data_IF_054891709390
#
_entry.id   IF_054891709390
#
_cell.length_a   1.000
_cell.length_b   1.000
_cell.length_c   1.000
_cell.angle_alpha   90.00
_cell.angle_beta   90.00
_cell.angle_gamma   90.00
#
_symmetry.space_group_name_H-M   'P 1'
#
loop_
_entity.id
_entity.type
_entity.pdbx_description
1 polymer ?
#
# COMPACT_ATOMS: atom_id res chain seq x y z
N UNK A 1 15.23 22.00 -0.95
CA UNK A 1 14.77 22.85 0.39
C UNK A 1 13.08 22.99 0.28
N UNK A 2 12.40 23.98 -0.96
CA UNK A 2 10.68 23.97 -0.78
C UNK A 2 10.06 22.47 -0.75
N UNK A 3 10.38 21.64 -1.35
CA UNK A 3 9.79 20.44 -1.25
C UNK A 3 9.27 19.86 -0.11
N UNK A 4 10.89 19.65 0.69
CA UNK A 4 10.28 19.58 2.32
C UNK A 4 9.58 20.61 3.38
N UNK A 5 9.90 21.82 3.59
CA UNK A 5 9.17 22.65 3.94
C UNK A 5 7.61 23.12 3.52
N UNK A 6 7.30 22.73 2.52
CA UNK A 6 5.74 22.46 2.25
C UNK A 6 5.28 22.00 2.82
N UNK A 7 5.61 20.47 3.92
CA UNK A 7 5.11 19.73 4.63
C UNK A 7 5.25 19.85 5.97
N UNK A 8 6.17 20.00 6.20
CA UNK A 8 6.85 20.38 7.85
C UNK A 8 6.42 22.17 8.32
N UNK A 9 6.45 22.76 7.31
CA UNK A 9 6.14 24.50 8.10
C UNK A 9 5.18 24.96 7.65
N UNK A 10 4.05 24.96 8.43
CA UNK A 10 2.87 25.83 8.24
C UNK A 10 2.92 27.46 7.57
N UNK A 11 3.43 27.74 7.90
CA UNK A 11 3.84 29.47 7.16
C UNK A 11 4.29 29.57 5.74
N UNK A 12 4.42 28.08 5.10
CA UNK A 12 4.94 27.75 3.29
C UNK A 12 3.31 28.38 3.22
N UNK A 13 3.32 28.79 1.92
CA UNK A 13 2.25 29.43 1.07
C UNK A 13 1.75 28.01 0.34
N UNK A 14 1.91 26.82 0.29
CA UNK A 14 1.85 25.45 0.00
C UNK A 14 1.20 24.69 0.35
N UNK A 15 1.77 24.89 2.04
CA UNK A 15 1.42 23.71 3.53
C UNK A 15 -0.24 23.87 3.30
N UNK A 16 -0.67 24.45 3.36
CA UNK A 16 -2.76 24.48 3.16
C UNK A 16 -3.30 24.45 1.51
N UNK A 17 -2.79 24.24 0.44
CA UNK A 17 -3.16 24.20 -0.67
C UNK A 17 -3.63 22.87 -0.91
N UNK A 18 -4.83 22.58 -1.58
CA UNK A 18 -5.23 21.40 -1.97
C UNK A 18 -6.19 20.49 -0.99
N UNK A 19 -6.22 19.33 -1.21
CA UNK A 19 -6.38 18.32 0.09
C UNK A 19 -5.23 18.48 1.02
N UNK A 20 -5.63 19.07 2.41
CA UNK A 20 -5.01 19.64 3.27
C UNK A 20 -4.36 18.45 3.84
N UNK A 21 -3.51 17.63 3.57
CA UNK A 21 -2.90 16.52 4.20
C UNK A 21 -1.79 15.95 3.10
N UNK A 22 -0.98 15.47 3.73
CA UNK A 22 0.35 14.43 3.59
C UNK A 22 -0.09 13.93 3.85
N UNK A 23 -0.76 12.50 3.83
CA UNK A 23 -0.98 11.33 4.65
C UNK A 23 0.25 10.31 4.72
N UNK A 24 1.15 10.19 3.89
CA UNK A 24 2.29 9.09 3.62
C UNK A 24 3.58 9.64 4.96
N UNK A 25 3.69 11.28 4.49
CA UNK A 25 4.86 12.21 6.17
C UNK A 25 4.05 12.23 6.96
N UNK A 26 2.64 12.07 7.89
CA UNK A 26 1.53 12.54 8.53
C UNK A 26 1.73 10.81 9.26
N UNK A 27 1.70 9.78 8.35
CA UNK A 27 1.74 8.38 9.07
C UNK A 27 3.04 7.96 9.68
N UNK A 28 4.45 8.47 9.08
CA UNK A 28 5.80 8.18 9.53
C UNK A 28 6.12 9.26 10.79
N UNK A 29 5.10 10.18 11.16
CA UNK A 29 5.55 10.86 11.96
C UNK A 29 6.62 11.76 11.38
N UNK A 30 6.67 12.04 9.85
CA UNK A 30 7.65 13.48 9.12
C UNK A 30 7.70 14.31 9.93
N UNK A 31 6.40 15.08 10.44
CA UNK A 31 6.50 16.66 10.93
C UNK A 31 7.59 16.87 12.13
N UNK A 32 7.27 15.72 12.81
CA UNK A 32 7.93 16.07 14.55
C UNK A 32 9.87 15.36 14.17
N UNK A 33 9.81 14.42 13.13
CA UNK A 33 11.03 14.30 12.96
C UNK A 33 11.97 14.96 12.25
N UNK A 34 11.65 15.99 11.59
CA UNK A 34 12.44 16.93 10.47
C UNK A 34 12.40 18.34 10.77
N UNK A 35 13.43 18.44 12.00
CA UNK A 35 13.28 20.10 12.66
C UNK A 35 13.73 21.24 11.72
N UNK A 36 14.76 20.89 10.83
CA UNK A 36 15.01 21.84 10.06
C UNK A 36 15.14 21.24 8.67
N UNK A 37 15.41 21.78 7.03
CA UNK A 37 15.81 21.56 6.37
C UNK A 37 16.83 23.19 6.07
N UNK A 38 17.80 22.91 5.29
CA UNK A 38 18.14 24.35 5.39
C UNK A 38 20.07 24.17 3.52
N UNK A 39 20.47 24.80 3.60
CA UNK A 39 20.90 24.66 2.17
C UNK A 39 22.95 25.62 2.92
N UNK A 40 23.49 24.54 2.63
CA UNK A 40 25.27 24.66 2.81
C UNK A 40 25.49 25.10 2.14
N UNK A 41 25.11 25.31 1.06
CA UNK A 41 25.69 26.25 -0.45
C UNK A 41 24.79 25.68 -1.52
N UNK A 42 25.01 26.40 -2.60
CA UNK A 42 23.62 25.88 -3.93
C UNK A 42 23.29 24.59 -4.20
N UNK A 43 24.62 23.70 -3.86
CA UNK A 43 24.32 22.12 -4.82
C UNK A 43 23.84 21.24 -2.92
N UNK A 44 24.57 21.59 -1.68
CA UNK A 44 24.27 21.22 -0.79
C UNK A 44 23.52 21.38 0.05
N UNK A 45 22.33 20.48 0.56
CA UNK A 45 21.12 20.67 1.55
C UNK A 45 21.44 19.56 2.73
N UNK A 46 21.36 20.57 4.14
CA UNK A 46 21.01 19.69 5.36
C UNK A 46 19.96 19.83 5.89
N UNK A 47 19.73 17.87 6.03
CA UNK A 47 18.42 17.71 7.37
C UNK A 47 18.82 17.76 8.21
N UNK A 48 18.14 18.40 9.17
CA UNK A 48 18.66 18.30 10.94
C UNK A 48 17.00 17.45 11.47
N UNK A 49 17.20 16.34 12.25
CA UNK A 49 16.24 15.60 12.21
C UNK A 49 16.68 15.61 14.21
N UNK A 50 15.00 15.16 14.91
CA UNK A 50 14.92 15.59 16.16
C UNK A 50 15.77 14.25 16.96
N UNK A 51 15.73 13.01 16.39
CA UNK A 51 16.23 11.95 16.75
C UNK A 51 17.02 10.99 15.72
N UNK A 52 17.83 10.49 16.26
CA UNK A 52 17.97 9.56 15.14
C UNK A 52 17.27 8.45 14.50
N UNK A 53 17.09 8.61 13.16
CA UNK A 53 16.03 7.38 12.64
C UNK A 53 16.83 6.60 11.15
N UNK A 54 16.86 5.39 11.34
CA UNK A 54 17.46 4.60 9.94
C UNK A 54 16.43 4.63 9.25
N UNK A 55 15.37 5.09 9.29
CA UNK A 55 14.40 4.84 8.04
C UNK A 55 14.13 6.18 6.90
N UNK A 56 14.91 6.88 7.83
CA UNK A 56 15.10 8.64 7.06
C UNK A 56 15.49 8.74 5.99
N UNK A 57 16.49 7.64 5.09
CA UNK A 57 16.95 8.01 4.07
C UNK A 57 15.86 7.26 3.28
N UNK A 58 15.61 5.96 3.24
CA UNK A 58 14.57 5.59 3.02
C UNK A 58 13.17 6.15 2.56
N UNK A 59 12.87 6.60 3.08
CA UNK A 59 11.23 7.62 3.34
C UNK A 59 11.81 8.82 2.36
N UNK A 60 12.85 9.47 2.18
CA UNK A 60 13.02 10.50 1.39
C UNK A 60 13.28 9.43 0.07
N UNK A 61 13.76 8.58 -0.06
CA UNK A 61 13.94 8.25 -1.48
C UNK A 61 12.60 7.04 -2.14
N UNK A 62 11.57 7.33 -1.39
CA UNK A 62 10.40 7.08 -1.84
C UNK A 62 9.43 8.15 -3.06
N UNK A 63 8.54 7.61 -3.79
CA UNK A 63 7.60 8.09 -4.89
C UNK A 63 7.13 9.42 -3.74
N UNK A 64 6.94 9.64 -2.90
CA UNK A 64 6.16 10.97 -2.14
C UNK A 64 7.00 11.64 -1.79
N UNK A 65 8.61 12.02 -2.06
CA UNK A 65 9.39 12.49 -1.84
C UNK A 65 10.04 13.25 -2.66
N UNK A 66 9.29 12.99 -3.68
CA UNK A 66 9.52 14.31 -5.18
C UNK A 66 10.09 15.65 -4.89
N UNK A 67 11.22 16.11 -5.81
CA UNK A 67 11.37 17.73 -5.71
C UNK A 67 10.61 18.58 -6.69
N UNK A 68 10.22 19.08 -6.20
CA UNK A 68 9.46 20.26 -6.84
C UNK A 68 10.26 21.48 -7.17
N UNK A 69 9.74 22.51 -8.01
CA UNK A 69 10.61 23.41 -8.70
C UNK A 69 10.15 24.62 -7.55
N UNK A 70 10.61 25.76 -6.72
CA UNK A 70 10.53 26.44 -6.32
C UNK A 70 10.13 27.84 -7.48
N UNK A 71 10.90 27.82 -8.32
CA UNK A 71 11.17 29.10 -9.52
C UNK A 71 9.27 28.53 -10.29
N UNK A 72 9.09 27.68 -10.43
CA UNK A 72 7.77 27.24 -10.82
C UNK A 72 6.44 28.05 -9.78
N UNK A 73 7.07 27.57 -8.57
CA UNK A 73 5.89 27.72 -7.45
C UNK A 73 5.90 29.16 -7.08
N UNK A 74 6.92 29.95 -7.26
CA UNK A 74 6.77 31.48 -6.78
C UNK A 74 6.54 32.24 -8.02
N UNK A 75 5.89 31.78 -9.69
CA UNK A 75 5.82 32.20 -10.46
C UNK A 75 4.41 32.03 -10.17
N UNK A 76 4.04 30.74 -10.24
CA UNK A 76 2.28 30.41 -9.58
C UNK A 76 1.59 31.04 -8.64
N UNK A 77 2.56 32.06 -7.48
CA UNK A 77 2.02 32.88 -6.57
C UNK A 77 2.02 34.14 -6.90
N UNK A 78 2.69 34.73 -7.94
CA UNK A 78 2.31 35.74 -8.33
C UNK A 78 1.35 35.84 -9.46
N UNK A 79 1.29 35.11 -10.24
CA UNK A 79 -0.38 34.58 -11.39
C UNK A 79 -1.16 34.56 -10.26
N UNK A 80 -1.71 34.09 -8.95
CA UNK A 80 -2.48 33.54 -8.24
C UNK A 80 -2.99 32.41 -9.04
N UNK A 81 -2.29 31.47 -9.60
CA UNK A 81 -2.46 30.07 -10.30
C UNK A 81 -2.14 28.69 -9.26
N UNK A 82 -1.70 28.91 -8.12
CA UNK A 82 -1.09 28.42 -7.01
C UNK A 82 -1.74 26.80 -7.12
N UNK A 83 -2.76 26.28 -7.42
CA UNK A 83 -3.23 25.01 -8.03
C UNK A 83 -2.90 24.63 -9.02
N UNK A 84 -2.28 25.26 -9.84
CA UNK A 84 -1.36 24.56 -11.29
C UNK A 84 0.08 23.98 -10.43
N UNK A 85 0.60 24.16 -9.37
CA UNK A 85 1.81 23.26 -9.10
C UNK A 85 1.17 21.89 -8.82
N UNK A 86 -0.05 21.22 -8.34
CA UNK A 86 -0.52 20.36 -8.05
C UNK A 86 -1.07 19.37 -9.39
N UNK A 87 -1.59 20.37 -10.35
CA UNK A 87 -2.41 20.13 -11.57
C UNK A 87 -1.64 20.18 -12.83
N UNK A 88 -0.54 21.02 -12.86
CA UNK A 88 0.34 21.07 -13.85
C UNK A 88 2.09 20.89 -13.73
N UNK A 89 2.36 19.53 -13.46
CA UNK A 89 3.51 19.07 -13.19
C UNK A 89 4.64 19.72 -13.51
N UNK A 90 5.46 20.58 -12.99
CA UNK A 90 6.88 21.17 -13.44
C UNK A 90 7.79 19.90 -13.05
N UNK A 91 8.17 18.97 -13.39
CA UNK A 91 9.26 18.15 -12.84
C UNK A 91 10.93 18.27 -13.31
N UNK A 92 11.84 17.12 -12.91
CA UNK A 92 13.12 16.94 -13.59
C UNK A 92 13.04 15.89 -14.28
N UNK A 93 11.88 14.75 -14.11
CA UNK A 93 12.09 13.83 -14.46
C UNK A 93 11.88 12.96 -15.84
N UNK A 94 12.38 11.44 -16.40
CA UNK A 94 12.50 11.54 -17.88
C UNK A 94 11.68 11.71 -18.76
N UNK A 95 10.06 11.88 -18.50
CA UNK A 95 9.01 12.85 -19.38
C UNK A 95 8.48 13.78 -18.61
N UNK A 96 7.68 14.70 -19.59
CA UNK A 96 6.64 15.43 -19.25
C UNK A 96 5.32 15.66 -19.24
N UNK A 97 4.52 16.02 -19.15
CA UNK A 97 3.03 15.88 -19.17
C UNK A 97 2.62 16.53 -20.85
N UNK A 98 2.17 16.36 -21.44
CA UNK A 98 2.02 16.27 -22.56
C UNK A 98 0.30 16.80 -22.64
N UNK A 99 -0.66 15.67 -22.74
CA UNK A 99 -1.95 15.75 -22.51
C UNK A 99 -2.23 14.79 -21.40
N UNK A 100 -3.39 15.42 -20.68
CA UNK A 100 -4.85 14.55 -20.03
C UNK A 100 -6.11 14.57 -19.64
N UNK A 101 -6.67 13.88 -20.24
CA UNK A 101 -7.61 13.83 -20.70
C UNK A 101 -8.57 12.63 -19.29
N UNK A 102 -8.82 13.44 -18.64
CA UNK A 102 -9.99 12.43 -17.51
C UNK A 102 -10.67 11.80 -17.77
N UNK A 103 -10.51 10.55 -17.27
CA UNK A 103 -10.69 8.98 -17.22
C UNK A 103 -10.66 8.60 -18.35
N UNK A 104 -9.97 9.49 -19.39
CA UNK A 104 -9.71 8.91 -21.15
C UNK A 104 -7.72 8.38 -21.19
N UNK A 105 -7.47 9.60 -20.74
CA UNK A 105 -5.81 9.30 -20.97
C UNK A 105 -4.90 10.10 -20.62
N UNK A 106 -3.91 9.89 -20.07
CA UNK A 106 -2.38 10.90 -19.66
C UNK A 106 -1.08 10.27 -20.66
N UNK A 107 -1.09 11.23 -21.59
CA UNK A 107 0.07 11.47 -22.19
C UNK A 107 1.31 12.18 -21.93
N UNK A 108 2.40 11.49 -21.89
CA UNK A 108 3.97 11.86 -21.69
C UNK A 108 4.78 11.96 -22.72
N UNK A 109 5.41 12.81 -22.72
CA UNK A 109 6.57 12.64 -23.86
C UNK A 109 8.14 12.92 -23.10
N UNK A 110 9.10 12.93 -23.59
CA UNK A 110 9.99 12.20 -23.39
C UNK A 110 10.81 13.84 -23.51
N UNK A 111 11.51 14.04 -22.25
CA UNK A 111 12.43 15.10 -22.10
C UNK A 111 13.91 15.29 -22.01
N UNK A 112 13.92 15.65 -23.60
CA UNK A 112 15.03 15.78 -24.29
C UNK A 112 16.38 15.91 -23.30
N UNK A 113 16.21 17.08 -22.32
CA UNK A 113 17.56 17.48 -21.39
C UNK A 113 17.33 16.53 -20.48
N UNK A 114 16.63 15.47 -19.44
CA UNK A 114 16.88 14.58 -18.88
C UNK A 114 17.84 14.60 -18.60
N UNK A 115 18.49 14.60 -16.68
CA UNK A 115 20.06 14.10 -16.70
C UNK A 115 20.56 13.10 -16.43
N UNK A 116 19.66 12.26 -16.24
CA UNK A 116 20.36 10.58 -16.87
C UNK A 116 20.53 10.29 -17.76
N UNK A 117 20.08 11.13 -19.10
CA UNK A 117 20.15 10.64 -20.69
C UNK A 117 18.41 10.79 -21.13
N UNK A 118 18.17 11.18 -22.08
CA UNK A 118 16.78 11.19 -22.62
C UNK A 118 16.42 9.96 -22.60
N UNK A 119 14.81 9.54 -22.20
CA UNK A 119 14.46 8.29 -22.41
C UNK A 119 14.28 7.60 -24.16
N UNK A 120 14.21 6.21 -24.08
CA UNK A 120 14.25 5.75 -25.05
C UNK A 120 12.98 5.68 -26.13
N UNK A 121 12.09 5.38 -25.57
CA UNK A 121 10.66 5.81 -26.31
C UNK A 121 10.23 7.20 -26.00
N UNK A 122 9.96 8.11 -27.47
CA UNK A 122 9.26 8.97 -27.52
C UNK A 122 8.53 9.62 -26.31
N UNK A 123 7.25 8.65 -26.64
CA UNK A 123 5.98 8.88 -25.75
C UNK A 123 5.32 7.75 -24.64
N UNK A 124 4.87 7.92 -23.53
CA UNK A 124 3.91 6.90 -23.24
C UNK A 124 2.56 7.48 -22.91
N UNK A 125 1.80 6.08 -23.24
CA UNK A 125 -0.03 6.85 -22.98
C UNK A 125 -0.43 6.01 -22.02
N UNK A 126 -0.67 6.79 -21.27
CA UNK A 126 -1.67 5.42 -19.91
C UNK A 126 -3.14 5.76 -20.77
N UNK A 127 -3.84 4.59 -20.74
CA UNK A 127 -5.11 3.87 -21.17
C UNK A 127 -5.60 3.93 -19.92
N UNK A 128 -6.62 4.63 -19.44
CA UNK A 128 -7.64 4.83 -18.49
C UNK A 128 -9.01 4.59 -18.88
N UNK A 129 -9.42 4.48 -20.02
CA UNK A 129 -10.74 4.44 -20.98
C UNK A 129 -11.33 3.28 -20.50
N UNK A 130 -11.01 2.07 -20.29
CA UNK A 130 -11.64 0.71 -20.29
C UNK A 130 -10.92 0.17 -18.50
N UNK A 131 -11.76 -0.91 -18.31
CA UNK A 131 -11.08 -1.07 -16.86
C UNK A 131 -11.69 -3.06 -17.15
N UNK A 132 -11.01 -3.92 -16.32
CA UNK A 132 -11.48 -5.23 -16.31
C UNK A 132 -10.91 -6.44 -17.35
N UNK A 133 -11.96 -6.78 -17.97
CA UNK A 133 -11.62 -7.76 -18.97
C UNK A 133 -11.45 -6.92 -20.28
N UNK A 134 -11.43 -5.51 -20.58
CA UNK A 134 -11.38 -4.76 -21.65
C UNK A 134 -10.04 -4.50 -21.98
N UNK A 135 -9.32 -4.62 -20.87
CA UNK A 135 -7.65 -4.11 -20.77
C UNK A 135 -6.91 -5.48 -21.65
N UNK A 136 -7.39 -6.51 -21.69
CA UNK A 136 -6.66 -8.16 -21.96
C UNK A 136 -7.08 -7.81 -23.64
N UNK A 137 -8.14 -7.85 -23.53
CA UNK A 137 -8.65 -7.59 -25.56
C UNK A 137 -7.56 -6.72 -26.03
N UNK A 138 -7.47 -5.32 -25.34
CA UNK A 138 -6.32 -4.44 -26.17
C UNK A 138 -5.37 -4.79 -26.37
N UNK A 139 -4.68 -5.49 -25.39
CA UNK A 139 -3.49 -6.13 -25.32
C UNK A 139 -2.82 -6.66 -26.43
N UNK A 140 -3.67 -8.29 -26.39
CA UNK A 140 -4.27 -8.68 -27.34
C UNK A 140 -4.35 -8.60 -29.00
N UNK A 141 -5.30 -7.24 -29.03
CA UNK A 141 -4.83 -6.13 -29.90
C UNK A 141 -4.11 -5.72 -30.53
N UNK A 142 -2.78 -5.73 -29.86
CA UNK A 142 -2.12 -4.65 -30.07
C UNK A 142 -2.32 -3.19 -29.67
N UNK A 143 -3.34 -3.04 -29.54
CA UNK A 143 -4.03 -1.55 -29.04
C UNK A 143 -3.17 -0.74 -27.88
N UNK A 144 -2.62 -1.91 -26.61
CA UNK A 144 -1.76 -1.72 -25.39
C UNK A 144 -0.59 -2.42 -25.53
N UNK A 145 0.57 -1.88 -25.45
CA UNK A 145 1.75 -2.77 -25.27
C UNK A 145 2.12 -3.36 -24.26
N UNK A 146 1.79 -3.05 -22.84
CA UNK A 146 1.88 -3.43 -21.59
C UNK A 146 0.50 -3.22 -20.69
N UNK A 147 0.05 -4.28 -19.88
CA UNK A 147 -1.43 -5.03 -19.47
C UNK A 147 -0.62 -4.80 -17.58
N UNK A 148 -0.79 -3.96 -17.40
CA UNK A 148 -0.57 -4.04 -15.51
C UNK A 148 -1.59 -4.41 -14.57
N UNK A 149 -1.32 -5.92 -13.60
CA UNK A 149 -1.94 -6.04 -12.72
C UNK A 149 -2.92 -6.79 -13.56
N UNK A 150 -3.08 -7.76 -14.89
CA UNK A 150 -3.70 -8.60 -15.45
C UNK A 150 -4.55 -9.46 -14.35
N UNK A 151 -5.99 -9.96 -14.48
CA UNK A 151 -6.99 -10.34 -13.81
C UNK A 151 -6.54 -12.16 -13.73
N UNK A 152 -6.56 -12.63 -12.34
CA UNK A 152 -5.72 -14.18 -12.01
C UNK A 152 -6.86 -14.89 -13.09
N UNK A 153 -7.67 -14.69 -13.33
CA UNK A 153 -8.36 -15.70 -14.10
C UNK A 153 -7.68 -15.59 -15.85
N UNK A 154 -7.05 -14.55 -15.80
CA UNK A 154 -6.67 -14.50 -17.85
C UNK A 154 -5.13 -15.04 -17.69
N UNK A 155 -4.63 -15.18 -16.66
CA UNK A 155 -3.09 -15.73 -16.61
C UNK A 155 -2.84 -16.37 -17.66
N UNK A 156 -3.59 -17.99 -17.36
CA UNK A 156 -3.50 -18.92 -18.33
C UNK A 156 -3.81 -18.90 -20.01
N UNK A 157 -4.30 -17.71 -19.97
CA UNK A 157 -4.77 -17.00 -21.52
C UNK A 157 -3.47 -16.09 -22.21
N UNK A 158 -2.56 -16.22 -20.91
CA UNK A 158 -1.91 -15.18 -21.19
C UNK A 158 -0.93 -15.68 -21.40
N UNK A 159 -0.21 -16.53 -20.80
CA UNK A 159 0.83 -17.76 -20.89
C UNK A 159 1.12 -18.37 -22.20
N UNK A 160 -0.16 -18.75 -22.40
CA UNK A 160 -0.42 -19.58 -23.95
C UNK A 160 -0.35 -18.89 -25.55
N UNK A 161 0.32 -17.57 -24.90
CA UNK A 161 0.37 -16.77 -25.84
C UNK A 161 1.88 -16.35 -26.44
N UNK A 162 2.40 -16.99 -27.31
CA UNK A 162 3.91 -16.54 -27.44
C UNK A 162 4.30 -14.94 -27.87
N UNK A 163 3.30 -14.41 -28.49
CA UNK A 163 3.84 -13.05 -28.41
C UNK A 163 3.87 -12.11 -27.08
N UNK A 164 3.55 -12.44 -26.17
CA UNK A 164 3.02 -11.65 -24.93
C UNK A 164 4.02 -12.17 -23.63
N UNK A 165 4.99 -11.28 -22.77
CA UNK A 165 5.80 -12.03 -21.81
C UNK A 165 4.95 -11.59 -20.32
N UNK A 166 4.54 -12.77 -19.60
CA UNK A 166 4.41 -12.58 -18.60
C UNK A 166 5.37 -12.07 -17.64
N UNK A 167 5.68 -11.23 -16.97
CA UNK A 167 6.36 -11.04 -16.06
C UNK A 167 5.83 -11.20 -14.46
N UNK A 168 6.93 -11.93 -13.55
CA UNK A 168 5.98 -12.24 -12.28
C UNK A 168 6.83 -11.59 -11.39
N UNK A 169 6.87 -10.68 -10.77
CA UNK A 169 7.32 -9.86 -9.77
C UNK A 169 7.03 -10.24 -7.83
N UNK A 170 7.80 -10.69 -7.40
CA UNK A 170 7.27 -11.28 -5.93
C UNK A 170 7.13 -9.66 -5.33
N UNK A 171 5.85 -8.85 -4.86
CA UNK A 171 5.20 -7.80 -4.35
C UNK A 171 5.63 -7.68 -2.94
N UNK A 172 5.97 -6.48 -2.81
CA UNK A 172 6.18 -6.48 -1.12
C UNK A 172 4.74 -6.08 -0.71
N UNK A 173 4.13 -6.61 -0.51
CA UNK A 173 2.51 -6.37 0.05
C UNK A 173 2.00 -7.06 0.64
N UNK A 174 0.80 -6.84 1.36
CA UNK A 174 0.15 -7.79 1.97
C UNK A 174 -1.60 -7.18 2.09
N UNK A 175 -2.35 -8.93 2.04
CA UNK A 175 -3.50 -8.09 2.48
C UNK A 175 -3.71 -9.11 3.90
N UNK A 176 -5.13 -8.46 4.43
CA UNK A 176 -5.74 -8.35 5.58
C UNK A 176 -6.84 -7.58 5.94
N UNK A 177 -7.57 -8.42 7.00
CA UNK A 177 -8.55 -7.60 7.85
C UNK A 177 -7.96 -6.70 9.20
N UNK A 178 -8.31 -5.26 8.98
CA UNK A 178 -8.28 -4.54 10.14
C UNK A 178 -9.55 -4.75 11.13
N UNK A 179 -9.26 -4.86 11.88
CA UNK A 179 -10.08 -4.98 13.42
C UNK A 179 -10.56 -4.16 13.57
N UNK A 180 -11.54 -3.46 14.00
CA UNK A 180 -12.04 -2.22 14.75
C UNK A 180 -11.73 -2.50 16.39
N UNK A 181 -10.93 -1.90 16.97
CA UNK A 181 -10.22 -2.04 18.55
C UNK A 181 -11.60 -1.96 19.34
N UNK A 182 -12.26 -0.66 19.19
CA UNK A 182 -12.76 0.66 19.37
C UNK A 182 -14.55 -0.86 19.62
N UNK A 183 -14.65 -1.38 19.11
CA UNK A 183 -15.81 -2.08 18.92
C UNK A 183 -15.59 -3.01 20.33
N UNK A 184 -17.20 -3.16 21.69
CA UNK A 184 -16.92 -3.74 22.55
C UNK A 184 -16.79 -5.13 22.69
N UNK A 185 -17.12 -5.80 21.52
CA UNK A 185 -16.96 -7.39 21.04
C UNK A 185 -15.34 -7.52 20.89
N UNK A 186 -14.78 -6.10 19.91
CA UNK A 186 -13.90 -6.63 19.24
C UNK A 186 -12.69 -6.21 20.03
N UNK A 187 -12.76 -5.09 21.48
CA UNK A 187 -11.66 -4.78 22.20
C UNK A 187 -10.98 -5.95 23.01
N UNK A 188 -11.94 -7.12 22.90
CA UNK A 188 -11.38 -8.71 23.44
C UNK A 188 -10.40 -9.36 22.66
N UNK A 189 -9.07 -9.18 22.89
CA UNK A 189 -7.99 -10.41 22.22
C UNK A 189 -8.67 -12.06 21.49
N UNK A 190 -9.59 -12.45 22.59
CA UNK A 190 -10.06 -13.48 22.61
C UNK A 190 -11.16 -13.37 21.34
N UNK A 191 -11.86 -12.64 21.06
CA UNK A 191 -12.74 -12.45 20.27
C UNK A 191 -11.93 -12.32 18.70
N UNK A 192 -10.45 -11.30 18.51
CA UNK A 192 -10.03 -11.53 17.26
C UNK A 192 -9.00 -12.40 17.16
N UNK A 193 -8.69 -13.22 18.02
CA UNK A 193 -8.17 -14.53 17.69
C UNK A 193 -9.34 -15.84 17.37
N UNK A 194 -10.27 -15.84 17.79
CA UNK A 194 -11.16 -16.42 16.94
C UNK A 194 -11.48 -16.36 15.61
N UNK A 195 -11.71 -14.60 15.46
CA UNK A 195 -12.14 -14.55 14.01
C UNK A 195 -10.17 -15.19 12.93
N UNK A 196 -9.57 -15.17 13.53
CA UNK A 196 -8.24 -15.71 12.57
C UNK A 196 -8.41 -16.91 12.47
N UNK A 197 -8.61 -17.67 13.56
CA UNK A 197 -8.67 -19.21 13.31
C UNK A 197 -9.91 -20.01 12.78
N UNK A 198 -10.95 -19.07 12.68
CA UNK A 198 -11.91 -19.31 11.69
C UNK A 198 -11.61 -19.08 10.11
N UNK A 199 -10.52 -18.22 9.59
CA UNK A 199 -10.28 -18.47 8.25
C UNK A 199 -9.66 -19.45 7.46
N UNK A 200 -10.07 -20.01 6.77
CA UNK A 200 -9.57 -20.83 5.58
C UNK A 200 -8.90 -20.20 4.33
N UNK A 201 -7.40 -19.70 5.05
CA UNK A 201 -6.53 -18.77 3.74
C UNK A 201 -6.28 -20.19 2.86
N UNK A 202 -5.98 -20.72 3.06
CA UNK A 202 -5.68 -21.78 1.91
C UNK A 202 -7.08 -21.86 0.57
N UNK A 203 -8.29 -21.86 1.44
CA UNK A 203 -9.55 -21.68 0.48
C UNK A 203 -9.73 -20.79 -0.66
N UNK A 204 -9.27 -19.72 0.83
CA UNK A 204 -8.70 -18.44 -0.36
C UNK A 204 -7.80 -18.00 -1.30
N UNK A 205 -6.75 -18.14 -0.90
CA UNK A 205 -5.65 -18.41 -1.70
C UNK A 205 -6.09 -19.62 -3.44
N UNK A 206 -6.47 -20.77 -2.92
CA UNK A 206 -7.12 -21.52 -4.36
C UNK A 206 -8.08 -20.80 -5.02
N UNK A 207 -8.54 -20.21 -4.61
CA UNK A 207 -10.29 -19.74 -5.10
C UNK A 207 -10.43 -17.97 -5.26
N UNK A 208 -9.02 -17.18 -4.93
CA UNK A 208 -9.15 -15.65 -5.46
C UNK A 208 -8.23 -15.27 -5.59
N UNK A 209 -7.12 -15.78 -5.86
CA UNK A 209 -5.62 -16.21 -5.99
C UNK A 209 -5.47 -17.21 -7.44
N UNK A 210 -6.24 -17.71 -7.36
CA UNK A 210 -5.77 -19.25 -8.82
C UNK A 210 -4.33 -19.44 -8.69
N UNK A 211 -4.00 -19.82 -7.14
CA UNK A 211 -2.94 -20.47 -6.75
C UNK A 211 -1.63 -19.68 -6.99
N UNK A 212 -1.50 -18.27 -7.20
CA UNK A 212 -0.98 -17.41 -7.28
C UNK A 212 -0.87 -17.37 -5.83
N UNK A 213 0.94 -16.34 -5.58
CA UNK A 213 1.12 -15.86 -4.04
C UNK A 213 1.07 -17.08 -2.80
N UNK A 214 0.92 -16.22 -1.86
CA UNK A 214 1.28 -17.27 -0.45
C UNK A 214 0.78 -16.90 0.91
N UNK A 215 0.35 -17.85 1.44
CA UNK A 215 -0.27 -17.13 2.74
C UNK A 215 0.33 -15.82 3.16
N UNK A 216 0.23 -15.22 4.00
CA UNK A 216 0.01 -14.74 4.93
C UNK A 216 0.46 -14.50 6.61
N UNK A 217 1.55 -14.88 7.19
CA UNK A 217 1.85 -14.91 8.41
C UNK A 217 1.73 -14.06 9.36
N UNK A 218 2.26 -13.33 8.69
CA UNK A 218 2.65 -11.72 9.45
C UNK A 218 2.06 -10.67 8.61
N UNK A 219 2.18 -9.42 8.55
CA UNK A 219 1.95 -8.54 7.71
C UNK A 219 3.37 -8.10 7.43
N UNK A 220 4.32 -8.59 7.42
CA UNK A 220 5.71 -8.68 6.70
C UNK A 220 5.66 -9.53 5.73
N UNK A 221 5.74 -8.96 4.52
CA UNK A 221 6.03 -10.45 3.52
C UNK A 221 7.30 -11.41 3.68
N UNK A 222 7.47 -12.56 2.83
CA UNK A 222 8.49 -13.15 2.77
C UNK A 222 9.77 -12.72 2.41
N UNK A 223 9.12 -11.52 1.46
CA UNK A 223 10.96 -11.10 0.91
C UNK A 223 11.37 -9.64 1.97
N UNK A 224 10.59 -9.64 3.15
CA UNK A 224 11.07 -8.55 3.93
C UNK A 224 12.07 -9.57 4.79
N UNK A 225 13.23 -7.97 5.07
CA UNK A 225 14.45 -8.84 5.85
C UNK A 225 13.86 -8.89 7.76
N UNK A 226 13.37 -8.78 8.04
CA UNK A 226 12.59 -8.71 9.36
C UNK A 226 11.09 -9.82 8.95
N UNK A 227 10.90 -10.87 8.25
CA UNK A 227 9.98 -11.66 8.22
C UNK A 227 10.00 -12.95 9.37
N UNK A 228 9.00 -13.21 9.66
CA UNK A 228 8.97 -14.61 10.83
C UNK A 228 7.84 -14.97 10.29
N UNK A 229 8.15 -16.56 10.21
CA UNK A 229 6.60 -17.80 10.03
C UNK A 229 6.78 -18.44 10.93
N UNK A 230 4.85 -17.18 11.70
CA UNK A 230 4.33 -18.16 12.92
C UNK A 230 3.78 -19.01 12.42
N UNK A 231 3.71 -20.38 12.17
CA UNK A 231 2.35 -21.14 11.81
C UNK A 231 1.38 -21.65 12.91
N UNK A 232 1.77 -21.30 14.06
CA UNK A 232 0.91 -22.01 15.50
C UNK A 232 -0.31 -20.60 15.60
N UNK A 233 -0.17 -19.72 15.22
CA UNK A 233 -0.69 -18.79 15.69
C UNK A 233 -1.90 -18.25 14.23
N UNK A 234 -1.37 -18.72 12.69
CA UNK A 234 -2.32 -18.28 11.53
C UNK A 234 -2.32 -19.65 11.10
N UNK A 235 -3.19 -20.73 12.23
CA UNK A 235 -3.64 -21.92 11.30
C UNK A 235 -5.11 -22.07 11.00
N UNK A 236 -5.98 -22.05 10.51
CA UNK A 236 -7.65 -22.61 10.31
C UNK A 236 -7.90 -24.01 11.66
N UNK A 237 -8.83 -23.11 12.24
CA UNK A 237 -9.20 -24.22 13.58
C UNK A 237 -10.51 -23.62 13.85
N UNK A 238 -11.12 -24.27 13.32
CA UNK A 238 -12.77 -23.53 13.81
C UNK A 238 -13.25 -23.76 14.87
N UNK A 239 -12.53 -24.76 15.57
CA UNK A 239 -13.29 -25.99 17.01
C UNK A 239 -12.88 -24.53 18.32
N UNK A 240 -11.46 -24.42 18.09
CA UNK A 240 -11.09 -23.57 19.05
C UNK A 240 -11.52 -22.03 18.54
N UNK A 241 -11.66 -21.63 17.66
CA UNK A 241 -12.92 -20.34 17.11
C UNK A 241 -13.77 -19.97 18.05
N UNK A 242 -14.45 -21.19 18.03
CA UNK A 242 -15.84 -21.44 18.67
C UNK A 242 -15.69 -21.25 20.33
N UNK A 243 -14.33 -22.02 20.75
CA UNK A 243 -14.43 -21.88 22.19
C UNK A 243 -14.29 -20.96 22.93
N UNK A 244 -13.25 -19.72 21.80
CA UNK A 244 -12.28 -18.73 22.57
C UNK A 244 -14.04 -18.04 22.06
N UNK A 245 -14.59 -17.58 21.39
CA UNK A 245 -15.85 -17.21 21.12
C UNK A 245 -17.07 -17.10 22.34
N UNK A 246 -16.99 -18.21 22.88
CA UNK A 246 -17.95 -18.96 24.06
C UNK A 246 -17.52 -18.49 25.47
N UNK A 247 -15.75 -18.38 25.54
CA UNK A 247 -14.80 -17.82 26.27
C UNK A 247 -15.23 -16.55 26.81
N UNK A 248 -15.27 -15.92 25.41
CA UNK A 248 -15.23 -13.97 25.35
C UNK A 248 -16.87 -13.69 25.74
N UNK A 249 -17.83 -14.84 25.99
CA UNK A 249 -19.15 -14.69 26.02
C UNK A 249 -20.56 -14.62 25.10
N UNK A 250 -19.88 -14.83 23.90
CA UNK A 250 -20.26 -14.51 22.41
C UNK A 250 -21.11 -16.37 22.12
N UNK A 251 -21.62 -16.87 23.06
CA UNK A 251 -21.77 -18.24 22.88
C UNK A 251 -23.21 -17.94 21.83
N UNK A 252 -24.09 -17.08 22.16
CA UNK A 252 -25.01 -17.17 21.71
C UNK A 252 -25.52 -16.06 20.14
N UNK A 253 -24.02 -16.38 19.79
CA UNK A 253 -23.39 -15.62 18.38
C UNK A 253 -23.09 -14.03 18.41
N UNK A 254 -22.56 -13.64 17.15
CA UNK A 254 -22.05 -12.25 17.08
C UNK A 254 -22.62 -11.78 15.97
N UNK A 255 -22.66 -10.28 15.96
CA UNK A 255 -22.86 -10.03 14.55
C UNK A 255 -21.98 -8.88 14.04
N UNK A 256 -21.07 -8.97 13.02
CA UNK A 256 -20.29 -7.66 12.83
C UNK A 256 -20.20 -7.36 11.55
N UNK A 257 -20.12 -6.04 10.65
CA UNK A 257 -20.15 -5.39 9.67
C UNK A 257 -19.04 -5.61 8.55
N UNK A 258 -18.63 -5.47 7.82
CA UNK A 258 -16.97 -5.69 6.85
C UNK A 258 -17.08 -5.00 5.88
N UNK A 259 -16.33 -3.71 6.00
CA UNK A 259 -16.01 -2.93 4.75
C UNK A 259 -15.01 -3.80 3.63
N UNK A 260 -15.93 -3.67 2.38
CA UNK A 260 -15.20 -4.72 1.48
C UNK A 260 -14.58 -3.23 0.04
N UNK A 261 -13.63 -3.18 -0.27
CA UNK A 261 -13.59 -2.17 -1.15
C UNK A 261 -13.77 -2.84 -2.67
N UNK A 262 -13.88 -2.29 -3.59
CA UNK A 262 -14.62 -2.38 -4.71
C UNK A 262 -13.62 -2.87 -6.17
N UNK A 263 -12.06 -1.67 -5.53
CA UNK A 263 -11.23 -1.66 -6.79
C UNK A 263 -10.27 -3.25 -6.39
N UNK A 264 -10.12 -4.31 -7.42
CA UNK A 264 -9.29 -4.94 -7.43
C UNK A 264 -7.62 -4.19 -6.66
N UNK A 265 -6.65 -5.06 -5.84
CA UNK A 265 -5.23 -4.58 -5.90
C UNK A 265 -4.47 -5.68 -6.18
N UNK A 266 -3.24 -5.39 -6.58
CA UNK A 266 -2.15 -6.62 -6.22
C UNK A 266 -2.00 -7.59 -4.76
N UNK A 267 -2.40 -7.03 -4.09
CA UNK A 267 -2.31 -8.19 -2.94
C UNK A 267 -3.59 -8.57 -2.60
N UNK A 268 -4.60 -8.37 -3.38
CA UNK A 268 -6.30 -8.68 -3.67
C UNK A 268 -7.11 -9.08 -4.75
N UNK A 269 -7.01 -9.78 -5.54
CA UNK A 269 -7.47 -9.84 -7.04
C UNK A 269 -9.30 -9.43 -6.84
N UNK A 270 -9.21 -9.82 -6.24
CA UNK A 270 -11.13 -10.40 -5.56
C UNK A 270 -11.89 -9.86 -4.69
N UNK A 271 -11.53 -8.72 -3.86
CA UNK A 271 -11.99 -8.35 -2.92
C UNK A 271 -13.44 -8.98 -2.25
N UNK A 272 -14.70 -8.64 -3.23
CA UNK A 272 -15.28 -9.19 -2.74
C UNK A 272 -15.61 -10.79 -2.85
N UNK A 273 -15.08 -11.46 -3.41
CA UNK A 273 -15.01 -12.98 -3.59
C UNK A 273 -14.28 -13.27 -1.66
N UNK A 274 -13.17 -12.82 -1.90
CA UNK A 274 -12.36 -12.69 -0.26
C UNK A 274 -13.09 -12.85 0.45
N UNK A 275 -13.67 -11.70 0.68
CA UNK A 275 -15.60 -11.09 1.57
C UNK A 275 -16.29 -12.03 1.54
N UNK A 276 -16.86 -12.55 0.51
CA UNK A 276 -18.01 -13.56 0.93
C UNK A 276 -17.45 -14.76 1.06
N UNK A 277 -15.93 -15.35 1.28
CA UNK A 277 -15.24 -16.30 1.77
C UNK A 277 -14.91 -16.29 3.34
N UNK A 278 -14.54 -14.97 3.78
CA UNK A 278 -14.66 -14.89 5.20
C UNK A 278 -16.21 -15.11 5.61
N UNK A 279 -17.07 -14.70 5.54
CA UNK A 279 -18.70 -14.83 5.89
C UNK A 279 -18.74 -15.74 5.96
N UNK A 280 -18.85 -16.72 5.21
CA UNK A 280 -19.03 -17.66 5.57
C UNK A 280 -18.30 -18.92 6.17
N UNK A 281 -17.24 -18.31 6.19
CA UNK A 281 -16.05 -19.33 7.10
C UNK A 281 -16.60 -18.78 8.57
N UNK A 282 -17.18 -17.39 9.05
CA UNK A 282 -17.52 -16.97 9.97
C UNK A 282 -19.11 -16.96 10.41
N UNK A 283 -19.80 -17.63 9.18
CA UNK A 283 -20.81 -17.95 9.49
C UNK A 283 -20.98 -19.50 10.54
N UNK A 284 -19.75 -20.08 10.16
CA UNK A 284 -19.71 -21.91 10.89
C UNK A 284 -19.05 -21.35 12.52
N UNK A 285 -18.48 -20.47 13.06
CA UNK A 285 -18.40 -20.23 14.21
C UNK A 285 -19.85 -19.65 15.21
N UNK A 286 -20.73 -19.12 13.87
CA UNK A 286 -21.65 -18.39 15.01
C UNK A 286 -21.83 -16.93 14.40
N UNK A 287 -20.94 -16.07 14.02
CA UNK A 287 -20.70 -14.82 13.49
C UNK A 287 -21.43 -14.76 12.12
N UNK A 288 -22.54 -14.02 12.44
CA UNK A 288 -22.82 -13.14 11.40
C UNK A 288 -22.15 -12.06 10.82
N UNK A 289 -21.80 -12.14 9.78
CA UNK A 289 -20.95 -11.07 8.95
C UNK A 289 -21.80 -9.93 7.55
N UNK A 290 -22.17 -8.75 7.80
CA UNK A 290 -22.77 -8.17 7.00
C UNK A 290 -21.78 -7.79 5.72
N UNK A 291 -21.87 -7.57 4.48
CA UNK A 291 -20.57 -6.82 4.06
C UNK A 291 -21.28 -5.70 3.55
N UNK A 292 -20.35 -4.78 3.39
CA UNK A 292 -20.34 -3.42 2.68
C UNK A 292 -19.72 -3.14 2.04
N UNK A 293 -20.10 -2.47 0.72
CA UNK A 293 -19.37 -2.47 -0.27
C UNK A 293 -19.30 -1.30 -0.24
N UNK A 294 -17.75 -0.24 -0.05
CA UNK A 294 -17.03 0.55 0.03
C UNK A 294 -16.20 1.27 -1.48
N UNK A 295 -17.03 2.42 -1.86
CA UNK A 295 -15.93 2.76 -2.76
C UNK A 295 -15.41 4.11 -2.55
N UNK A 296 -14.31 4.28 -2.91
CA UNK A 296 -13.17 5.18 -2.48
C UNK A 296 -13.49 6.57 -1.95
N UNK A 297 -14.66 7.18 -2.60
CA UNK A 297 -14.87 8.44 -2.21
C UNK A 297 -15.53 7.98 -0.83
N UNK A 298 -15.89 6.93 -0.04
CA UNK A 298 -16.53 7.25 0.98
C UNK A 298 -16.05 7.12 2.13
N UNK A 299 -14.47 6.29 1.94
CA UNK A 299 -13.55 6.60 3.28
C UNK A 299 -13.31 7.48 4.51
N UNK A 300 -13.56 9.03 3.83
CA UNK A 300 -13.26 9.70 4.60
C UNK A 300 -14.16 10.31 5.23
N UNK A 301 -15.43 9.47 5.09
CA UNK A 301 -16.37 10.27 6.62
C UNK A 301 -16.17 9.37 7.80
N UNK A 302 -15.56 10.22 8.62
CA UNK A 302 -15.46 9.50 10.05
C UNK A 302 -16.58 9.07 10.53
N UNK A 303 -18.50 9.21 10.34
CA UNK A 303 -19.70 8.70 10.44
C UNK A 303 -19.91 7.03 9.78
N UNK A 304 -18.88 7.29 8.88
CA UNK A 304 -19.03 5.95 7.98
C UNK A 304 -17.79 4.86 8.72
N UNK A 305 -17.01 5.45 9.02
CA UNK A 305 -15.48 4.54 10.07
C UNK A 305 -16.21 3.87 11.16
N UNK A 306 -16.78 4.78 12.24
CA UNK A 306 -17.37 4.48 13.33
C UNK A 306 -18.34 3.10 13.35
N UNK A 307 -19.03 2.75 12.24
CA UNK A 307 -20.11 1.42 12.24
C UNK A 307 -19.80 0.65 11.43
N UNK A 308 -18.48 0.47 11.10
CA UNK A 308 -17.42 -0.52 10.19
C UNK A 308 -16.91 -1.35 11.40
N UNK A 309 -17.22 -2.68 12.02
CA UNK A 309 -16.28 -3.79 12.89
C UNK A 309 -14.84 -4.21 12.06
N UNK A 310 -15.04 -4.67 10.71
CA UNK A 310 -13.97 -5.07 10.24
C UNK A 310 -13.89 -4.28 8.65
N UNK A 311 -12.19 -4.25 8.51
CA UNK A 311 -12.36 -3.61 7.24
C UNK A 311 -11.07 -4.55 6.26
N UNK A 312 -11.56 -4.95 5.19
CA UNK A 312 -10.75 -6.17 4.09
C UNK A 312 -10.25 -4.57 3.43
N UNK A 313 -8.63 -5.09 3.30
CA UNK A 313 -7.54 -3.97 3.15
C UNK A 313 -6.47 -4.84 2.78
N UNK A 314 -5.56 -4.06 2.62
CA UNK A 314 -3.79 -4.48 2.45
C UNK A 314 -2.73 -3.10 2.37
N UNK A 315 -1.91 -3.60 2.56
CA UNK A 315 -0.60 -2.24 2.24
C UNK A 315 -0.04 -3.42 0.91
N UNK A 316 0.81 -2.11 0.37
CA UNK A 316 1.98 -2.28 -0.87
C UNK A 316 3.22 -1.56 -0.10
N UNK A 317 4.53 -2.20 0.38
CA UNK A 317 5.42 -1.25 0.42
C UNK A 317 5.63 -0.15 0.06
N UNK A 318 6.39 0.49 0.79
CA UNK A 318 7.02 1.74 -0.08
C UNK A 318 8.51 1.56 -0.24
N UNK A 319 9.09 1.48 0.27
CA UNK A 319 10.25 1.24 0.77
C UNK A 319 10.68 -0.57 1.44
N UNK A 320 11.72 -0.71 1.51
CA UNK A 320 12.86 -2.28 2.16
C UNK A 320 12.42 -2.17 3.05
N UNK A 321 12.06 -1.66 4.54
CA UNK A 321 12.31 -1.04 5.65
C UNK A 321 11.24 -1.50 6.85
N UNK A 322 10.75 -2.31 7.11
CA UNK A 322 9.91 -3.34 7.99
C UNK A 322 9.08 -1.89 8.66
N UNK A 323 9.37 -1.21 9.45
CA UNK A 323 8.99 -0.29 10.10
C UNK A 323 7.53 0.23 9.05
N UNK A 324 7.98 0.53 7.11
CA UNK A 324 6.44 1.29 6.51
C UNK A 324 5.70 0.25 6.26
N UNK A 325 6.03 -0.84 7.20
CA UNK A 325 4.72 -1.79 6.97
C UNK A 325 3.65 -1.57 8.34
N UNK A 326 4.48 -1.42 9.48
CA UNK A 326 4.21 -1.48 10.19
C UNK A 326 3.50 -0.32 11.27
N UNK A 327 4.50 0.94 11.23
CA UNK A 327 3.95 2.28 11.69
C UNK A 327 2.99 2.91 11.37
N UNK A 328 2.98 3.18 10.09
CA UNK A 328 1.98 3.62 9.00
C UNK A 328 0.49 2.96 9.00
N UNK A 329 0.53 1.23 9.49
CA UNK A 329 -0.79 0.78 9.68
C UNK A 329 -1.13 0.88 11.21
N UNK A 330 -0.31 1.10 12.30
CA UNK A 330 -0.56 0.45 13.53
C UNK A 330 -0.31 1.13 14.34
N UNK A 331 0.62 2.21 14.44
CA UNK A 331 1.41 3.10 15.36
C UNK A 331 -0.03 4.10 15.70
N UNK A 332 0.85 3.99 17.14
CA UNK A 332 -0.94 5.33 17.73
C UNK A 332 -0.44 6.75 17.19
N UNK A 333 0.59 6.68 16.61
CA UNK A 333 0.74 8.20 15.93
C UNK A 333 -0.19 7.89 14.23
N UNK A 334 -0.38 7.16 13.49
CA UNK A 334 -0.93 6.36 12.53
C UNK A 334 -2.23 6.62 13.23
N UNK A 335 -2.81 6.17 14.32
CA UNK A 335 -4.41 5.97 15.01
C UNK A 335 -4.76 7.43 15.37
N UNK A 336 -3.87 8.11 15.77
CA UNK A 336 -4.07 9.98 16.00
C UNK A 336 -4.51 10.84 14.47
N UNK A 337 -3.48 10.19 13.70
CA UNK A 337 -3.77 10.43 12.50
C UNK A 337 -5.00 10.23 11.56
N UNK A 338 -5.95 9.24 12.21
CA UNK A 338 -6.74 8.56 11.06
C UNK A 338 -6.43 7.95 10.05
N UNK A 339 -5.16 7.42 9.98
CA UNK A 339 -4.87 6.42 9.04
C UNK A 339 -4.36 5.04 9.69
N UNK A 340 -4.43 4.68 10.99
CA UNK A 340 -4.53 3.30 11.29
C UNK A 340 -6.54 2.86 11.40
N UNK A 341 -6.98 2.30 10.45
CA UNK A 341 -8.28 1.62 10.02
C UNK A 341 -8.48 0.48 11.45
N UNK A 342 -7.48 0.15 11.96
CA UNK A 342 -7.85 -0.59 13.42
C UNK A 342 -8.49 -0.10 14.78
N UNK A 343 -8.06 1.31 14.28
CA UNK A 343 -8.08 2.13 15.60
C UNK A 343 -6.96 1.84 16.96
N UNK A 344 -6.25 0.90 16.76
CA UNK A 344 -5.20 0.18 17.65
C UNK A 344 -4.31 0.94 18.24
N UNK A 345 -3.78 0.99 19.45
CA UNK A 345 -2.61 1.53 19.83
C UNK A 345 -2.16 0.84 20.71
N UNK A 346 -0.82 0.65 21.17
CA UNK A 346 -0.08 -0.29 22.08
C UNK A 346 1.07 0.35 22.52
N UNK A 347 1.10 0.34 23.49
CA UNK A 347 2.66 1.48 24.14
C UNK A 347 4.09 0.72 23.94
N UNK A 348 3.64 -0.89 24.22
CA UNK A 348 4.94 -1.59 23.76
C UNK A 348 5.35 -1.70 22.49
N UNK A 349 4.66 -1.79 21.64
CA UNK A 349 4.49 -1.76 20.17
C UNK A 349 5.01 -0.49 19.44
N UNK A 350 4.33 0.43 20.00
CA UNK A 350 5.43 1.83 19.34
C UNK A 350 6.91 1.69 19.89
N UNK A 351 7.01 1.55 21.11
CA UNK A 351 8.20 1.44 22.04
C UNK A 351 9.45 0.80 21.26
N UNK A 352 8.49 -0.58 20.79
CA UNK A 352 9.91 -1.35 19.74
C UNK A 352 10.25 -0.90 18.41
N UNK A 353 9.11 -0.46 18.10
CA UNK A 353 9.34 0.69 16.44
C UNK A 353 10.67 1.40 16.85
N UNK A 354 10.63 2.76 17.48
CA UNK A 354 10.91 3.53 18.34
C UNK A 354 12.27 3.47 18.28
N UNK A 355 12.91 1.98 19.04
CA UNK A 355 14.00 1.84 19.62
C UNK A 355 14.54 0.83 18.04
N UNK A 356 13.69 0.48 17.65
CA UNK A 356 14.20 -0.16 16.21
C UNK A 356 14.52 0.88 14.70
N UNK A 357 14.53 2.24 15.11
CA UNK A 357 14.32 3.13 14.55
C UNK A 357 16.02 3.59 14.80
N UNK A 358 16.34 3.92 16.45
CA UNK A 358 17.28 4.21 16.39
C UNK A 358 18.53 3.14 16.70
N UNK A 359 18.53 2.23 16.57
CA UNK A 359 19.33 0.97 16.58
C UNK A 359 20.01 0.95 15.59
N UNK A 360 21.27 1.20 15.69
CA UNK A 360 22.36 1.44 14.68
C UNK A 360 23.07 -0.07 13.88
N UNK A 361 22.71 -1.19 14.10
CA UNK A 361 22.87 -2.25 14.39
C UNK A 361 21.73 -3.32 13.47
N UNK A 362 21.98 -3.90 12.72
CA UNK A 362 20.86 -4.80 11.36
C UNK A 362 20.19 -5.81 12.58
N UNK A 363 20.73 -6.31 13.62
CA UNK A 363 20.74 -7.66 14.35
C UNK A 363 19.75 -7.20 15.46
N UNK A 364 19.84 -5.67 15.71
CA UNK A 364 19.10 -5.33 16.85
C UNK A 364 17.24 -5.07 15.91
N UNK A 365 17.84 -4.29 15.13
CA UNK A 365 16.52 -3.61 14.55
C UNK A 365 15.90 -5.27 14.33
N UNK A 366 16.44 -6.36 14.24
CA UNK A 366 15.52 -7.77 13.42
C UNK A 366 15.14 -7.78 14.86
N UNK A 367 15.54 -7.72 16.08
CA UNK A 367 15.04 -8.54 16.70
C UNK A 367 13.88 -7.70 17.47
N UNK A 368 13.96 -6.53 17.60
CA UNK A 368 12.64 -5.05 18.14
C UNK A 368 11.63 -5.58 16.99
N UNK A 369 11.67 -5.94 15.45
CA UNK A 369 10.55 -5.55 14.53
C UNK A 369 9.76 -7.27 14.96
N UNK A 370 10.83 -8.54 15.29
CA UNK A 370 10.28 -10.17 15.82
C UNK A 370 9.68 -9.65 16.96
N UNK A 371 9.71 -9.03 18.11
CA UNK A 371 9.50 -8.80 19.15
C UNK A 371 7.79 -7.94 19.09
N UNK A 372 8.01 -7.35 18.17
CA UNK A 372 6.66 -6.39 17.69
C UNK A 372 5.58 -7.25 16.83
N UNK A 373 6.03 -8.04 15.99
CA UNK A 373 5.36 -9.45 15.38
C UNK A 373 4.77 -10.47 16.55
N UNK A 374 5.37 -10.54 17.56
CA UNK A 374 5.17 -11.16 18.68
C UNK A 374 3.46 -10.68 19.09
N UNK A 375 3.40 -9.14 19.60
CA UNK A 375 2.91 -8.40 20.33
C UNK A 375 1.56 -8.70 19.19
N UNK A 376 1.82 -8.24 17.81
CA UNK A 376 0.44 -8.34 17.08
C UNK A 376 -0.15 -9.74 16.73
N UNK A 377 1.20 -11.22 16.81
CA UNK A 377 0.47 -12.23 17.04
C UNK A 377 -0.16 -12.59 17.93
N UNK A 378 -0.29 -12.00 18.98
CA UNK A 378 -1.03 -12.02 20.53
C UNK A 378 -2.75 -11.39 21.10
N UNK A 379 -2.56 -10.16 20.10
CA UNK A 379 -3.27 -8.65 19.79
C UNK A 379 -3.98 -9.06 18.32
N UNK A 380 -3.70 -9.27 17.55
CA UNK A 380 -4.58 -9.44 16.17
C UNK A 380 -5.38 -7.91 16.00
N UNK A 381 -4.41 -7.21 16.10
CA UNK A 381 -5.44 -5.96 15.62
C UNK A 381 -5.63 -6.08 14.15
N UNK A 382 -4.78 -6.63 13.21
CA UNK A 382 -4.98 -6.95 11.95
C UNK A 382 -4.59 -8.37 11.53
N UNK A 383 -5.66 -9.17 10.94
CA UNK A 383 -5.67 -10.42 11.09
C UNK A 383 -5.20 -10.53 9.13
N UNK A 384 -3.31 -11.33 9.08
CA UNK A 384 -2.75 -11.31 7.62
C UNK A 384 -3.57 -12.87 6.84
N UNK A 385 -4.17 -12.32 5.76
CA UNK A 385 -4.59 -12.92 4.81
C UNK A 385 -3.33 -13.79 3.35
N UNK A 386 -3.17 -12.93 3.10
CA UNK A 386 -2.42 -13.74 2.06
C UNK A 386 -1.35 -12.08 1.38
N UNK A 387 -0.19 -13.08 0.86
CA UNK A 387 0.71 -12.28 0.07
C UNK A 387 0.77 -12.59 -1.44
N UNK A 388 0.12 -11.09 -2.62
CA UNK A 388 -0.43 -11.42 -3.64
C UNK A 388 0.93 -11.19 -4.20
N UNK A 389 0.65 -11.41 -5.91
CA UNK A 389 2.28 -11.19 -6.96
C UNK A 389 1.48 -10.43 -7.73
N UNK A 390 2.78 -9.54 -8.52
CA UNK A 390 2.37 -8.57 -8.95
C UNK A 390 2.90 -9.41 -10.64
N UNK A 391 2.03 -9.30 -10.77
CA UNK A 391 1.78 -9.61 -12.72
C UNK A 391 1.67 -8.35 -13.46
N UNK A 392 2.70 -8.25 -14.58
CA UNK A 392 2.72 -7.02 -15.46
C UNK A 392 2.81 -7.92 -17.14
N UNK A 393 2.08 -7.69 -17.87
CA UNK A 393 1.85 -8.59 -19.45
C UNK A 393 2.21 -7.78 -20.21
N UNK A 394 3.50 -8.42 -21.20
CA UNK A 394 3.69 -6.83 -22.09
C UNK A 394 3.89 -7.67 -23.55
N UNK A 395 4.40 -6.96 -24.55
CA UNK A 395 4.38 -7.68 -25.68
C UNK A 395 5.51 -7.72 -25.91
N UNK A 396 5.78 -8.95 -26.13
CA UNK A 396 7.36 -9.56 -26.49
C UNK A 396 8.53 -8.31 -27.19
N UNK A 397 7.78 -8.05 -28.11
CA UNK A 397 8.20 -6.57 -28.99
C UNK A 397 9.39 -5.28 -28.21
N UNK A 398 8.90 -5.49 -26.72
CA UNK A 398 9.25 -4.39 -25.67
C UNK A 398 10.72 -4.79 -25.14
N UNK A 399 11.84 -4.06 -24.90
CA UNK A 399 12.86 -4.99 -23.65
C UNK A 399 13.51 -3.99 -22.86
N UNK A 400 14.01 -3.69 -21.97
CA UNK A 400 13.93 -2.76 -20.86
C UNK A 400 13.15 -2.36 -19.76
N UNK A 401 11.61 -3.52 -19.78
CA UNK A 401 10.73 -3.18 -18.84
C UNK A 401 11.39 -3.68 -17.30
N UNK A 402 11.09 -2.62 -16.33
CA UNK A 402 11.85 -3.25 -15.10
C UNK A 402 10.74 -2.88 -14.43
N UNK A 403 10.47 -3.45 -13.59
CA UNK A 403 9.36 -3.69 -12.75
C UNK A 403 9.73 -3.22 -10.72
N UNK A 404 9.55 -2.42 -10.27
CA UNK A 404 9.49 -2.35 -8.90
C UNK A 404 9.13 -3.14 -8.10
N UNK A 405 9.53 -3.80 -6.96
CA UNK A 405 8.73 -4.80 -5.71
C UNK A 405 7.90 -3.69 -4.51
N UNK A 406 8.16 -2.22 -5.39
CA UNK A 406 7.37 -1.27 -4.50
C UNK A 406 6.35 -0.39 -5.47
N UNK A 407 5.40 -1.51 -6.43
CA UNK A 407 4.80 -0.87 -6.93
C UNK A 407 4.67 0.63 -7.95
N UNK A 408 6.39 0.65 -8.78
CA UNK A 408 6.43 1.61 -9.42
C UNK A 408 7.48 1.10 -10.59
N UNK A 409 6.79 1.54 -12.05
CA UNK A 409 6.89 1.13 -13.39
C UNK A 409 7.98 1.84 -13.87
N UNK A 410 9.17 2.37 -14.06
CA UNK A 410 10.14 3.41 -14.84
C UNK A 410 9.80 2.75 -16.40
N UNK A 411 9.23 3.98 -17.31
CA UNK A 411 9.53 3.64 -18.89
C UNK A 411 10.74 4.09 -19.68
N UNK A 412 11.63 5.04 -18.81
CA UNK A 412 12.59 5.41 -19.21
C UNK A 412 13.94 4.42 -20.08
N UNK A 413 13.53 3.45 -19.92
CA UNK A 413 14.38 2.33 -20.31
C UNK A 413 14.01 1.38 -21.23
N UNK A 414 12.41 1.82 -21.58
CA UNK A 414 11.99 1.00 -22.30
C UNK A 414 12.14 1.31 -23.38
N UNK A 415 12.16 -0.09 -24.76
CA UNK A 415 12.42 0.54 -26.23
C UNK A 415 11.61 -0.55 -27.31
N UNK A 416 11.77 -0.54 -27.95
CA UNK A 416 10.73 -1.18 -28.84
C UNK A 416 11.51 -1.62 -29.79
N UNK A 417 11.98 -2.91 -29.38
CA UNK A 417 13.05 -4.33 -31.17
C UNK A 417 12.34 -4.23 -31.74
N UNK A 418 12.89 -3.53 -32.66
CA UNK A 418 12.03 -3.45 -34.58
C UNK A 418 12.41 -5.20 -35.01
N UNK A 419 10.89 -5.75 -35.36
CA UNK A 419 11.26 -7.12 -35.87
C UNK A 419 11.50 -7.24 -37.47
#
# INVERSE_FOLDING_TARGET
>A
MFSFRRIIDPTNPYHKMGQTEYPWFKGIDFQNLLVDVSALDDLTVKFVLSRPDNSFLSNIATSHAVILSLEYANQLIIDDEKEKLDNLPLGTGPFYLAEYHPRDLIRLKRHPQYWEGAAKVEQVVFDISQRGTGMLAKLLRNECDVLNAPISSQLPAIEKNPDIVLQTTPAMNVAFIAVNTQHPALNDNRVRKALNFAINRQNILDSVYYGTGSIAFTILPPTSWAYQQDTAQIRYDRNYAQALLREAGFATGLELTMSVPVEPKAYNPSPRKTAELIQANLADIGVTLRLISEDRSERQELSIRNNIDLYLSGWTGDTGDPDNFLRPLLSCDSNRAGLNVSMWCDSDFDFLLDLALEANKPRYRLNLYHQAQNILNQEFPVIPLAHGIQFTAYSKSLTGIRISPFNVQPFNTVERVAE
#
